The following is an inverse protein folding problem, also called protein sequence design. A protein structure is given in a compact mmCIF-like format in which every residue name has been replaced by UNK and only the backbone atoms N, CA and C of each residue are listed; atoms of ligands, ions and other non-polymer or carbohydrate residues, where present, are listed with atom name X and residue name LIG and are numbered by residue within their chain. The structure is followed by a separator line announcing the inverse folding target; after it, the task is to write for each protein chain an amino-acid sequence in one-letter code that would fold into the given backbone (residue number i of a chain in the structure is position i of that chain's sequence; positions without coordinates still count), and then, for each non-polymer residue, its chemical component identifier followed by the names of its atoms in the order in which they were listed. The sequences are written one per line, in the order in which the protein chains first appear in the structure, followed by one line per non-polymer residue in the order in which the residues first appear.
data_IF_334837957272
#
_entry.id   IF_334837957272
#
_cell.length_a   1.000
_cell.length_b   1.000
_cell.length_c   1.000
_cell.angle_alpha   90.00
_cell.angle_beta   90.00
_cell.angle_gamma   90.00
#
_symmetry.space_group_name_H-M   'P 1'
#
loop_
_entity.id
_entity.type
_entity.pdbx_description
1 polymer ?
#
# COMPACT_ATOMS: atom_id res chain seq x y z
N UNK A 1 16.19 6.88 -15.47
CA UNK A 1 15.76 6.28 -13.94
C UNK A 1 14.46 6.37 -13.52
N UNK A 2 13.75 7.37 -13.93
CA UNK A 2 12.22 7.47 -13.72
C UNK A 2 11.23 6.16 -13.78
N UNK A 3 11.39 5.38 -15.15
CA UNK A 3 10.47 4.28 -15.07
C UNK A 3 10.70 3.24 -13.93
N UNK A 4 11.56 2.78 -13.31
CA UNK A 4 12.05 2.16 -12.34
C UNK A 4 11.48 2.12 -10.97
N UNK A 5 11.76 3.66 -10.71
CA UNK A 5 11.09 4.01 -9.63
C UNK A 5 9.50 4.40 -9.73
N UNK A 6 9.00 4.52 -10.42
CA UNK A 6 7.41 4.33 -10.84
C UNK A 6 7.07 3.40 -10.77
N UNK A 7 7.68 2.10 -11.29
CA UNK A 7 7.24 1.11 -11.29
C UNK A 7 7.06 0.16 -9.77
N UNK A 8 8.05 0.36 -9.29
CA UNK A 8 7.92 0.04 -7.66
C UNK A 8 7.33 1.12 -7.23
N UNK A 9 7.24 2.44 -7.29
CA UNK A 9 6.07 3.24 -6.35
C UNK A 9 4.70 2.71 -6.91
N UNK A 10 4.38 2.27 -7.89
CA UNK A 10 3.23 1.88 -8.65
C UNK A 10 2.76 0.18 -7.51
N UNK A 11 3.66 -0.37 -7.76
CA UNK A 11 3.09 -1.54 -7.08
C UNK A 11 3.18 -1.40 -5.73
N UNK A 12 3.99 -0.77 -4.67
CA UNK A 12 3.43 -0.16 -3.68
C UNK A 12 2.05 0.08 -3.65
N UNK A 13 1.72 1.35 -4.17
CA UNK A 13 0.37 2.17 -3.97
C UNK A 13 -0.41 0.69 -4.58
N UNK A 14 -0.65 -0.51 -5.33
CA UNK A 14 -1.52 -1.36 -5.57
C UNK A 14 -1.33 -2.29 -4.46
N UNK A 15 -0.89 -2.62 -3.50
CA UNK A 15 -0.62 -3.88 -2.56
C UNK A 15 -0.90 -3.01 -1.27
N UNK A 16 -1.00 -2.10 -1.16
CA UNK A 16 -1.49 -1.08 0.20
C UNK A 16 -3.18 -0.68 0.09
N UNK A 17 -3.21 -0.49 -1.27
CA UNK A 17 -4.54 -0.05 -1.53
C UNK A 17 -5.24 -1.19 -1.63
N UNK A 18 -4.85 -2.51 -2.25
CA UNK A 18 -5.50 -4.15 -2.12
C UNK A 18 -5.78 -4.26 -0.47
N UNK A 19 -4.63 -3.98 0.12
CA UNK A 19 -5.02 -4.39 1.57
C UNK A 19 -5.92 -3.63 2.31
N UNK A 20 -5.81 -2.70 1.98
CA UNK A 20 -6.99 -1.29 2.68
C UNK A 20 -8.63 -1.76 2.03
N UNK A 21 -8.63 -2.09 0.55
CA UNK A 21 -9.81 -2.40 0.42
C UNK A 21 -10.43 -4.01 0.89
N UNK A 22 -9.82 -4.48 1.28
CA UNK A 22 -9.77 -6.22 2.22
C UNK A 22 -10.51 -5.71 3.33
N UNK A 23 -9.65 -4.72 3.84
CA UNK A 23 -9.84 -4.58 5.30
C UNK A 23 -10.82 -4.13 5.54
N UNK A 24 -11.64 -2.94 4.93
CA UNK A 24 -12.63 -2.24 4.51
C UNK A 24 -14.08 -3.86 3.88
N UNK A 25 -13.78 -4.21 3.54
CA UNK A 25 -14.94 -5.32 2.94
C UNK A 25 -14.66 -6.47 4.44
N UNK A 26 -13.75 -6.97 4.64
CA UNK A 26 -14.23 -7.77 6.45
C UNK A 26 -14.69 -6.70 6.87
N UNK A 27 -14.77 -5.24 7.65
CA UNK A 27 -15.42 -4.17 8.32
C UNK A 27 -17.01 -4.54 7.94
N UNK A 28 -17.39 -4.23 6.68
CA UNK A 28 -18.79 -4.23 6.65
C UNK A 28 -19.12 -5.93 6.28
N UNK A 29 -18.43 -6.92 5.95
CA UNK A 29 -18.85 -8.12 6.45
C UNK A 29 -19.10 -8.43 8.00
N UNK A 30 -18.03 -7.85 8.81
CA UNK A 30 -18.27 -8.05 10.34
C UNK A 30 -19.71 -7.23 10.92
N UNK A 31 -19.62 -6.09 10.60
CA UNK A 31 -20.40 -5.31 11.03
C UNK A 31 -21.77 -5.91 10.69
N UNK A 32 -22.15 -5.82 9.49
CA UNK A 32 -23.43 -6.65 8.65
C UNK A 32 -23.85 -8.03 9.64
N UNK A 33 -23.03 -9.04 10.06
CA UNK A 33 -23.04 -9.96 10.64
C UNK A 33 -23.29 -9.73 12.22
N UNK A 34 -22.42 -8.92 12.81
CA UNK A 34 -22.51 -8.61 14.42
C UNK A 34 -23.79 -7.70 14.67
N UNK A 35 -24.55 -7.04 13.62
CA UNK A 35 -25.55 -6.27 14.31
C UNK A 35 -26.59 -6.40 13.08
N UNK A 36 -28.10 -6.58 13.23
CA UNK A 36 -29.32 -6.14 12.65
C UNK A 36 -29.77 -4.80 12.50
N UNK A 37 -29.32 -3.72 13.22
CA UNK A 37 -29.59 -2.12 13.11
C UNK A 37 -28.73 -1.67 11.93
N UNK A 38 -29.63 -0.94 10.68
CA UNK A 38 -29.20 -0.05 10.12
C UNK A 38 -27.69 1.35 10.12
N UNK A 39 -28.57 1.98 11.58
CA UNK A 39 -27.14 2.62 12.29
C UNK A 39 -26.33 2.30 12.69
N UNK A 40 -26.43 1.46 13.16
CA UNK A 40 -25.32 0.78 13.94
C UNK A 40 -23.85 0.38 12.46
N UNK A 41 -24.90 -0.17 11.64
CA UNK A 41 -23.46 -0.41 10.16
C UNK A 41 -23.38 0.93 10.20
N UNK A 42 -24.14 2.07 9.96
CA UNK A 42 -23.19 3.69 9.41
C UNK A 42 -22.33 3.73 10.22
N UNK A 43 -22.34 3.83 11.90
CA UNK A 43 -21.50 3.85 12.76
C UNK A 43 -19.92 3.06 12.68
N UNK A 44 -20.33 1.24 12.50
CA UNK A 44 -19.17 0.78 12.83
C UNK A 44 -18.47 0.64 11.26
N UNK A 45 -19.16 0.73 9.94
CA UNK A 45 -18.53 1.16 8.98
C UNK A 45 -17.73 2.30 8.83
N UNK A 46 -18.32 3.57 8.91
CA UNK A 46 -17.75 5.12 8.87
C UNK A 46 -16.56 5.36 9.66
N UNK A 47 -17.20 4.73 10.70
CA UNK A 47 -16.23 4.77 12.16
C UNK A 47 -14.91 3.54 12.09
N UNK A 48 -15.17 2.55 11.97
CA UNK A 48 -13.80 1.65 11.45
C UNK A 48 -13.38 2.13 10.22
N UNK A 49 -14.01 3.10 9.33
CA UNK A 49 -13.09 3.42 7.68
C UNK A 49 -12.70 4.68 8.19
N UNK A 50 -12.31 5.14 8.99
CA UNK A 50 -11.77 6.84 10.04
C UNK A 50 -10.95 5.87 10.15
N UNK A 51 -10.76 5.29 11.33
CA UNK A 51 -9.48 4.58 12.21
C UNK A 51 -8.52 3.91 11.38
N UNK A 52 -9.60 2.88 10.31
CA UNK A 52 -8.47 2.25 9.34
C UNK A 52 -7.62 2.98 8.67
N UNK A 53 -8.04 4.14 8.37
CA UNK A 53 -7.27 5.28 7.71
C UNK A 53 -6.03 6.08 8.35
N UNK A 54 -6.92 6.37 9.01
CA UNK A 54 -5.82 6.94 10.24
C UNK A 54 -4.23 5.73 10.41
N UNK A 55 -4.72 4.81 10.57
CA UNK A 55 -4.00 3.60 10.79
C UNK A 55 -2.76 2.94 9.62
N UNK A 56 -3.48 3.73 8.37
CA UNK A 56 -2.77 3.25 7.21
C UNK A 56 -1.86 3.75 7.32
N UNK A 57 -2.30 5.68 7.11
CA UNK A 57 -1.20 6.68 7.15
C UNK A 57 0.03 6.59 8.20
N UNK A 58 -0.44 6.44 9.18
CA UNK A 58 0.58 5.86 10.08
C UNK A 58 1.55 4.99 9.90
N UNK A 59 1.19 3.75 9.24
CA UNK A 59 1.93 2.96 9.01
C UNK A 59 2.40 2.94 7.78
N UNK A 60 1.95 3.32 6.56
CA UNK A 60 2.72 3.95 5.48
C UNK A 60 4.12 4.99 6.25
N UNK A 61 3.93 6.08 7.17
CA UNK A 61 4.61 6.85 7.54
C UNK A 61 5.95 5.74 8.34
N UNK A 62 5.81 5.33 8.83
CA UNK A 62 6.89 4.43 9.56
C UNK A 62 7.22 3.52 8.47
N UNK A 63 6.54 3.21 7.11
CA UNK A 63 7.31 2.72 6.53
C UNK A 63 7.93 3.39 5.04
N UNK A 64 8.26 4.77 5.04
CA UNK A 64 8.68 5.50 4.30
C UNK A 64 10.01 5.49 4.27
N UNK A 65 11.23 4.93 5.57
CA UNK A 65 12.56 4.97 5.18
C UNK A 65 12.70 3.47 4.56
N UNK A 66 11.61 2.78 4.44
CA UNK A 66 12.14 0.95 4.41
C UNK A 66 11.86 1.56 2.90
N UNK A 67 10.78 2.22 1.82
CA UNK A 67 10.60 2.44 1.00
C UNK A 67 11.83 2.89 0.19
N UNK A 68 12.06 4.04 0.69
CA UNK A 68 13.82 4.66 -0.03
C UNK A 68 14.26 3.92 -0.12
N UNK A 69 14.67 2.76 1.17
CA UNK A 69 15.84 1.68 0.66
C UNK A 69 15.94 0.46 -0.40
N UNK A 70 14.33 0.16 -0.62
CA UNK A 70 14.21 -0.25 -2.03
C UNK A 70 14.40 -0.02 -3.03
N UNK A 71 13.70 1.78 -2.82
CA UNK A 71 13.87 2.25 -4.01
C UNK A 71 15.57 2.69 -4.54
N UNK A 72 16.64 2.63 -3.41
CA UNK A 72 17.76 2.70 -3.63
C UNK A 72 18.78 1.16 -4.38
N UNK A 73 18.40 -0.05 -4.05
CA UNK A 73 18.55 -1.34 -3.89
C UNK A 73 18.34 -1.50 -5.50
N UNK A 74 16.60 -1.30 -6.08
CA UNK A 74 16.27 -0.59 -7.34
C UNK A 74 17.15 -0.54 -8.36
N UNK A 75 17.32 1.18 -7.65
CA UNK A 75 18.48 2.08 -8.87
C UNK A 75 19.65 1.24 -8.78
N UNK A 76 20.09 0.70 -7.75
CA UNK A 76 21.67 0.06 -7.68
C UNK A 76 21.36 -1.17 -8.83
N UNK A 77 20.50 -2.32 -8.97
CA UNK A 77 19.95 -2.92 -9.85
C UNK A 77 20.16 -2.54 -11.34
N UNK A 78 19.44 -1.50 -11.66
CA UNK A 78 19.24 -1.10 -12.64
C UNK A 78 20.92 -0.60 -13.06
N UNK A 79 21.07 0.32 -12.62
CA UNK A 79 22.62 0.99 -12.73
C UNK A 79 23.28 -0.33 -13.10
N UNK A 80 24.11 -1.32 -12.55
CA UNK A 80 24.71 -2.33 -12.75
C UNK A 80 24.51 -2.95 -14.14
N UNK A 81 22.69 -3.18 -14.24
CA UNK A 81 22.18 -4.10 -15.68
C UNK A 81 22.53 -3.20 -16.93
N UNK A 82 22.60 -1.42 -17.08
CA UNK A 82 22.22 -0.77 -17.84
C UNK A 82 24.16 -1.02 -18.00
N UNK A 83 25.05 -0.98 -16.68
CA UNK A 83 26.94 -0.65 -17.28
C UNK A 83 27.21 -2.05 -17.71
N UNK A 84 26.08 -3.42 -17.66
CA UNK A 84 26.33 -4.73 -17.83
C UNK A 84 26.19 -5.11 -19.86
N UNK A 85 24.95 -4.26 -20.28
CA UNK A 85 24.19 -3.82 -21.65
C UNK A 85 25.37 -3.12 -22.31
N UNK A 86 26.18 -2.08 -21.90
CA UNK A 86 27.32 -1.56 -22.48
C UNK A 86 28.77 -2.12 -22.57
N UNK A 87 28.55 -3.06 -21.85
CA UNK A 87 30.09 -3.59 -21.70
C UNK A 87 29.62 -4.75 -22.93
N UNK A 88 28.85 -5.43 -23.41
CA UNK A 88 28.65 -6.11 -24.01
C UNK A 88 27.84 -6.14 -25.70
N UNK A 89 27.80 -4.68 -25.84
CA UNK A 89 27.18 -4.09 -27.09
C UNK A 89 28.57 -3.36 -27.61
#
# INVERSE_FOLDING_TARGET
MENGLAVCKALLITAVGSAYLYLLVQLVIYTVNASSEPLTWVLMIGGGATVLSIALVLAIFILQPAIYLLAAVFAGIGALLNRYRRSHA
#
